data_IF_875981157281
#
_entry.id   IF_875981157281
#
_cell.length_a   1.000
_cell.length_b   1.000
_cell.length_c   1.000
_cell.angle_alpha   90.00
_cell.angle_beta   90.00
_cell.angle_gamma   90.00
#
_symmetry.space_group_name_H-M   'P 1'
#
loop_
_entity.id
_entity.type
_entity.pdbx_description
1 polymer ?
#
# COMPACT_ATOMS: atom_id res chain seq x y z
N UNK A 1 -45.67 -42.28 -11.36
CA UNK A 1 -45.00 -41.87 -9.62
C UNK A 1 -43.75 -42.34 -9.79
N UNK A 2 -43.03 -41.10 -9.75
CA UNK A 2 -41.67 -41.03 -9.71
C UNK A 2 -41.57 -40.23 -7.72
N UNK A 3 -40.68 -41.04 -6.94
CA UNK A 3 -40.21 -40.79 -5.87
C UNK A 3 -39.16 -39.85 -6.03
N UNK A 4 -39.32 -38.78 -5.11
CA UNK A 4 -38.17 -37.84 -4.92
C UNK A 4 -37.55 -38.30 -3.21
N UNK A 5 -36.44 -38.72 -3.20
CA UNK A 5 -35.89 -39.05 -2.09
C UNK A 5 -35.38 -37.64 -1.44
N UNK A 6 -35.83 -36.81 -0.88
CA UNK A 6 -34.51 -35.50 0.17
C UNK A 6 -34.20 -35.96 0.94
N UNK A 7 -32.43 -36.05 0.88
CA UNK A 7 -31.62 -36.74 1.87
C UNK A 7 -30.99 -35.09 2.56
N UNK A 8 -31.09 -35.07 4.00
CA UNK A 8 -30.78 -33.52 4.69
C UNK A 8 -29.45 -34.20 5.41
N UNK A 9 -28.02 -33.12 4.66
CA UNK A 9 -27.12 -33.75 5.31
C UNK A 9 -27.02 -32.17 6.22
N UNK A 10 -27.15 -32.79 7.22
CA UNK A 10 -27.34 -31.58 8.43
C UNK A 10 -25.05 -31.85 8.97
N UNK A 11 -25.08 -30.70 8.50
CA UNK A 11 -23.48 -30.53 8.67
C UNK A 11 -23.09 -29.98 9.78
N UNK A 12 -22.43 -30.72 10.85
CA UNK A 12 -21.96 -30.18 12.24
C UNK A 12 -20.54 -29.78 12.38
N UNK A 13 -20.51 -28.24 12.22
CA UNK A 13 -19.72 -27.31 12.31
C UNK A 13 -19.29 -27.53 13.91
N UNK A 14 -18.05 -29.00 14.24
CA UNK A 14 -17.18 -28.85 15.32
C UNK A 14 -16.14 -27.97 15.19
N UNK A 15 -16.15 -27.04 16.44
CA UNK A 15 -15.63 -26.47 17.09
C UNK A 15 -14.63 -27.14 17.61
N UNK A 16 -13.77 -27.05 17.08
CA UNK A 16 -12.06 -28.22 17.56
C UNK A 16 -11.38 -27.25 18.57
N UNK A 17 -11.77 -27.60 19.74
CA UNK A 17 -10.93 -26.36 21.11
C UNK A 17 -9.32 -26.66 21.02
N UNK A 18 -8.79 -25.36 20.48
CA UNK A 18 -7.31 -25.55 20.89
C UNK A 18 -6.92 -25.84 21.99
N UNK A 19 -5.71 -25.93 21.99
CA UNK A 19 -4.73 -26.42 23.38
C UNK A 19 -5.26 -25.11 24.21
N UNK A 20 -5.01 -25.52 25.90
CA UNK A 20 -5.04 -24.21 26.51
C UNK A 20 -3.45 -23.48 26.47
N UNK A 21 -3.50 -22.05 26.03
CA UNK A 21 -1.71 -21.44 26.18
C UNK A 21 -1.29 -21.51 27.16
N UNK A 22 -0.41 -21.58 27.86
CA UNK A 22 0.25 -21.26 29.13
C UNK A 22 0.25 -19.78 29.66
N UNK A 23 0.62 -19.53 30.46
CA UNK A 23 -0.19 -18.39 31.23
C UNK A 23 1.37 -17.19 31.40
N UNK A 24 1.35 -16.35 29.78
CA UNK A 24 2.30 -15.33 29.49
C UNK A 24 2.29 -13.85 30.13
N UNK A 25 2.54 -14.51 31.77
CA UNK A 25 2.55 -13.07 32.74
C UNK A 25 3.85 -12.26 32.03
N UNK A 26 3.64 -10.91 31.30
CA UNK A 26 4.59 -9.87 31.26
C UNK A 26 5.18 -9.53 31.80
N UNK A 27 6.13 -9.20 32.12
CA UNK A 27 6.94 -8.31 32.92
C UNK A 27 6.46 -6.52 32.86
N UNK A 28 6.50 -5.93 34.11
CA UNK A 28 6.51 -4.77 33.70
C UNK A 28 7.20 -3.69 33.40
N UNK A 29 7.16 -3.11 32.41
CA UNK A 29 8.09 -2.34 31.82
C UNK A 29 8.11 -0.86 32.40
N UNK A 30 9.71 -0.90 32.77
CA UNK A 30 10.24 0.46 33.37
C UNK A 30 10.88 1.31 32.20
N UNK A 31 10.10 2.79 32.57
CA UNK A 31 10.47 3.61 31.94
C UNK A 31 11.76 4.54 32.02
N UNK A 32 12.73 4.49 31.41
CA UNK A 32 13.75 5.50 31.68
C UNK A 32 13.21 6.74 31.60
N UNK A 33 13.70 7.08 32.97
CA UNK A 33 13.33 8.67 32.96
C UNK A 33 15.00 9.75 32.64
N UNK A 34 14.06 11.11 31.82
CA UNK A 34 15.29 11.71 31.35
C UNK A 34 16.28 12.36 32.10
N UNK A 35 17.44 12.09 31.91
CA UNK A 35 18.58 13.23 32.62
C UNK A 35 19.51 13.74 31.20
N UNK A 36 19.36 15.17 30.95
CA UNK A 36 20.09 16.02 30.71
C UNK A 36 20.80 16.61 31.54
N UNK A 37 22.22 16.63 31.83
CA UNK A 37 22.99 17.75 32.06
C UNK A 37 24.79 17.23 32.28
N UNK A 38 25.58 17.85 31.66
CA UNK A 38 27.12 17.42 31.59
C UNK A 38 28.01 18.58 30.48
N UNK A 39 27.77 19.92 30.79
CA UNK A 39 28.92 20.66 30.22
C UNK A 39 30.29 20.69 31.14
N UNK A 40 31.36 20.52 30.19
CA UNK A 40 32.67 20.92 30.99
C UNK A 40 33.86 20.74 29.73
N UNK A 41 34.33 22.24 29.90
CA UNK A 41 35.02 22.78 29.29
C UNK A 41 36.83 21.72 29.06
N UNK A 42 37.96 21.77 28.10
CA UNK A 42 38.65 20.83 28.02
C UNK A 42 39.33 21.52 27.04
N UNK A 43 39.71 22.65 26.67
CA UNK A 43 41.00 23.13 25.51
C UNK A 43 42.27 22.88 25.75
N UNK A 44 43.34 22.36 25.23
CA UNK A 44 44.93 22.83 25.03
C UNK A 44 45.30 22.59 23.87
N UNK A 45 45.94 23.72 22.91
CA UNK A 45 47.24 24.16 22.64
C UNK A 45 47.39 23.49 20.82
N UNK A 46 47.25 24.81 20.55
CA UNK A 46 48.45 25.20 19.32
C UNK A 46 49.52 24.24 19.00
N UNK A 47 50.06 23.82 17.79
CA UNK A 47 51.49 24.16 18.18
C UNK A 47 52.01 25.07 16.82
N UNK A 48 53.35 25.73 16.49
CA UNK A 48 53.49 26.46 15.71
C UNK A 48 53.45 26.61 14.27
N UNK A 49 53.19 27.80 13.21
CA UNK A 49 53.53 27.61 11.85
C UNK A 49 54.72 27.11 11.72
N UNK A 50 54.39 26.49 10.50
CA UNK A 50 55.44 26.29 9.69
C UNK A 50 55.93 26.83 8.21
N UNK A 51 57.13 27.07 8.04
CA UNK A 51 57.31 28.01 7.24
C UNK A 51 56.70 27.87 6.30
N UNK A 52 56.71 28.85 4.40
CA UNK A 52 55.79 28.57 3.71
C UNK A 52 56.85 27.87 2.38
N UNK A 53 56.40 27.28 2.07
CA UNK A 53 56.94 26.97 0.87
C UNK A 53 56.95 27.54 -0.24
N UNK A 54 58.12 27.20 -1.11
CA UNK A 54 58.49 28.45 -2.40
C UNK A 54 57.28 27.95 -3.10
N UNK A 55 57.18 29.84 -3.85
CA UNK A 55 55.80 29.40 -5.10
C UNK A 55 56.11 29.02 -6.27
N UNK A 56 55.04 27.53 -6.60
CA UNK A 56 55.30 27.15 -7.81
C UNK A 56 54.86 28.04 -9.07
N UNK A 57 55.77 28.32 -9.89
CA UNK A 57 55.28 28.98 -11.02
C UNK A 57 54.29 28.88 -11.76
N UNK A 58 53.29 30.25 -12.22
CA UNK A 58 51.77 29.74 -12.43
C UNK A 58 52.01 29.22 -13.53
N UNK A 59 51.28 27.98 -14.09
CA UNK A 59 50.92 27.22 -14.91
C UNK A 59 50.10 27.81 -15.96
N UNK A 60 50.54 27.90 -17.45
CA UNK A 60 50.13 28.90 -18.56
C UNK A 60 48.18 28.15 -18.38
N UNK A 61 47.41 29.47 -18.27
CA UNK A 61 46.29 29.17 -18.67
C UNK A 61 45.89 28.88 -19.88
N UNK A 62 45.54 27.08 -19.52
CA UNK A 62 44.63 26.79 -20.97
C UNK A 62 43.37 27.64 -21.14
N UNK A 63 43.43 27.95 -22.59
CA UNK A 63 42.66 28.79 -22.92
C UNK A 63 41.58 27.80 -23.28
N UNK A 64 39.81 27.86 -22.80
CA UNK A 64 39.25 27.10 -22.58
C UNK A 64 38.77 26.63 -24.01
N UNK A 65 38.88 25.56 -24.30
CA UNK A 65 38.43 24.77 -25.99
C UNK A 65 36.89 25.19 -26.03
N UNK A 66 37.56 26.18 -27.56
CA UNK A 66 36.33 26.65 -27.88
C UNK A 66 35.44 25.27 -28.24
N UNK A 67 34.02 24.90 -27.69
CA UNK A 67 33.28 24.01 -27.45
C UNK A 67 32.63 23.62 -28.91
N UNK A 68 32.69 23.06 -29.76
CA UNK A 68 32.46 22.62 -31.33
C UNK A 68 30.85 22.17 -30.94
N UNK A 69 30.04 23.19 -30.79
CA UNK A 69 28.18 22.88 -30.70
C UNK A 69 28.74 21.67 -32.33
N UNK A 70 28.32 20.34 -31.81
CA UNK A 70 28.34 19.66 -33.16
C UNK A 70 26.57 19.73 -33.86
N UNK A 71 26.83 19.92 -35.00
CA UNK A 71 25.85 19.96 -36.09
C UNK A 71 24.55 18.80 -36.47
N UNK A 72 24.21 18.16 -34.74
CA UNK A 72 23.37 17.00 -35.05
C UNK A 72 21.98 17.42 -34.03
N UNK A 73 20.93 16.55 -34.04
CA UNK A 73 19.98 16.36 -32.62
C UNK A 73 20.44 16.03 -31.55
N UNK A 74 20.24 16.50 -30.41
CA UNK A 74 21.25 16.13 -29.47
C UNK A 74 20.65 16.26 -27.62
N UNK A 75 19.02 15.75 -27.72
CA UNK A 75 18.31 15.85 -26.76
C UNK A 75 18.85 15.22 -25.44
N UNK A 76 18.88 15.67 -24.19
CA UNK A 76 19.15 14.75 -22.93
C UNK A 76 18.45 15.59 -21.70
N UNK A 77 18.12 14.80 -20.87
CA UNK A 77 17.30 15.07 -19.42
C UNK A 77 18.02 15.44 -18.56
N UNK A 78 18.29 16.52 -18.14
CA UNK A 78 18.89 17.16 -17.51
C UNK A 78 18.62 17.30 -15.56
N UNK A 79 17.38 17.30 -15.32
CA UNK A 79 17.30 17.34 -14.23
C UNK A 79 15.30 16.75 -14.11
N UNK A 80 15.28 16.41 -12.61
CA UNK A 80 13.96 16.05 -12.90
C UNK A 80 13.46 16.33 -11.53
N UNK A 81 12.50 16.62 -11.41
CA UNK A 81 11.10 16.42 -9.96
C UNK A 81 10.48 15.79 -9.54
N UNK A 82 10.24 15.55 -8.54
CA UNK A 82 8.32 14.64 -8.53
C UNK A 82 7.81 15.59 -7.05
N UNK A 83 6.73 16.31 -7.56
CA UNK A 83 6.10 16.75 -6.56
C UNK A 83 4.16 16.32 -6.34
N UNK A 84 3.85 16.98 -5.66
CA UNK A 84 2.35 16.34 -5.61
C UNK A 84 1.59 18.09 -6.13
N UNK A 85 0.28 18.07 -5.80
CA UNK A 85 -0.44 19.13 -6.50
C UNK A 85 -0.13 19.92 -5.66
N UNK A 86 0.76 20.42 -4.44
CA UNK A 86 1.02 21.40 -3.92
C UNK A 86 2.12 21.80 -4.18
N UNK A 87 3.23 21.23 -5.16
CA UNK A 87 4.38 21.67 -5.11
C UNK A 87 5.96 20.75 -3.89
N UNK A 88 5.22 19.89 -2.89
CA UNK A 88 5.64 19.89 -1.75
C UNK A 88 6.26 18.22 -2.13
N UNK A 89 6.98 17.84 -1.55
CA UNK A 89 7.26 16.10 -1.47
C UNK A 89 5.82 15.58 -1.33
N UNK A 90 5.49 14.55 -2.12
CA UNK A 90 4.20 13.87 -2.19
C UNK A 90 4.30 12.60 -0.73
N UNK A 91 3.14 12.24 -0.53
CA UNK A 91 3.40 11.45 0.48
C UNK A 91 2.26 9.99 -0.08
N UNK A 92 2.73 8.87 0.95
CA UNK A 92 2.12 8.61 0.29
C UNK A 92 0.27 7.76 -0.10
N UNK A 93 -0.23 7.97 -1.15
CA UNK A 93 -1.39 7.73 -1.72
C UNK A 93 -1.75 8.95 -1.87
N UNK A 94 -1.41 9.79 -2.18
CA UNK A 94 -1.07 11.06 -2.93
C UNK A 94 -0.93 11.32 -4.48
N UNK A 95 -1.46 11.72 -5.71
CA UNK A 95 -1.26 11.56 -7.05
C UNK A 95 -0.02 12.83 -7.41
N UNK A 96 0.79 12.37 -8.03
CA UNK A 96 2.34 13.08 -8.27
C UNK A 96 2.60 13.62 -9.48
N UNK A 97 3.56 14.41 -9.62
CA UNK A 97 3.71 15.10 -10.65
C UNK A 97 5.58 14.81 -10.75
N UNK A 98 5.86 15.01 -12.34
CA UNK A 98 7.03 14.78 -12.66
C UNK A 98 7.54 16.03 -13.31
N UNK A 99 8.63 16.37 -13.38
CA UNK A 99 8.54 17.44 -14.13
C UNK A 99 9.72 17.15 -14.77
N UNK A 100 10.19 17.03 -15.62
CA UNK A 100 11.38 17.11 -16.30
C UNK A 100 11.55 17.84 -17.20
N UNK A 101 13.00 18.31 -16.86
CA UNK A 101 14.10 19.50 -17.72
C UNK A 101 14.66 18.71 -18.70
N UNK A 102 14.30 19.05 -20.21
CA UNK A 102 14.98 18.73 -21.49
C UNK A 102 16.14 19.63 -22.03
N UNK A 103 17.19 19.50 -22.84
CA UNK A 103 17.92 19.97 -23.43
C UNK A 103 17.95 19.69 -24.56
N UNK A 104 18.35 20.15 -25.60
CA UNK A 104 18.87 19.66 -26.89
C UNK A 104 19.90 20.93 -27.06
N UNK A 105 21.25 20.19 -26.86
CA UNK A 105 22.73 20.68 -27.01
C UNK A 105 23.29 20.70 -28.09
N UNK A 106 22.43 20.35 -29.26
CA UNK A 106 22.74 20.68 -30.98
C UNK A 106 22.31 21.76 -31.58
N UNK A 107 22.68 21.63 -32.96
CA UNK A 107 22.34 22.92 -33.64
C UNK A 107 21.12 22.36 -34.82
N UNK A 108 20.89 21.37 -34.78
CA UNK A 108 19.32 20.74 -35.28
C UNK A 108 18.48 20.63 -34.29
N UNK A 109 16.89 20.87 -34.87
CA UNK A 109 15.39 20.85 -33.78
C UNK A 109 15.32 18.98 -34.37
N UNK A 110 14.52 18.41 -33.29
CA UNK A 110 13.95 17.54 -33.49
C UNK A 110 13.11 16.84 -32.59
N UNK A 111 12.51 15.70 -33.08
CA UNK A 111 11.50 14.72 -32.29
C UNK A 111 12.10 13.78 -31.91
N UNK A 112 11.37 13.42 -30.13
CA UNK A 112 11.93 12.11 -29.73
C UNK A 112 10.75 11.43 -28.75
N UNK A 113 10.88 10.25 -28.81
CA UNK A 113 10.00 9.98 -27.66
C UNK A 113 11.04 9.33 -26.06
N UNK A 114 10.23 10.34 -25.20
CA UNK A 114 10.74 9.96 -23.90
C UNK A 114 10.23 9.21 -22.78
N UNK A 115 10.49 8.30 -22.62
CA UNK A 115 9.70 6.76 -21.68
C UNK A 115 10.87 7.42 -20.08
N UNK A 116 9.53 7.60 -19.38
CA UNK A 116 10.31 7.70 -17.71
C UNK A 116 9.83 6.68 -17.14
N UNK A 117 10.94 5.76 -16.46
CA UNK A 117 10.85 4.41 -15.63
C UNK A 117 11.22 5.11 -13.80
N UNK A 118 10.13 4.25 -13.21
CA UNK A 118 10.73 4.35 -11.79
C UNK A 118 11.03 3.44 -11.17
N UNK A 119 11.65 3.51 -10.02
CA UNK A 119 12.27 2.17 -9.56
C UNK A 119 12.51 2.34 -8.27
N UNK A 120 11.42 1.31 -7.08
CA UNK A 120 11.52 1.65 -5.78
C UNK A 120 12.92 1.41 -5.41
N UNK A 121 13.59 1.88 -4.45
CA UNK A 121 14.66 0.97 -3.52
C UNK A 121 13.85 -0.14 -2.57
N UNK A 122 12.89 -0.08 -1.98
CA UNK A 122 12.24 -0.79 -1.04
C UNK A 122 11.35 -2.36 -1.56
N UNK A 123 10.98 -1.87 -2.79
CA UNK A 123 9.97 -3.18 -3.05
C UNK A 123 11.15 -3.60 -4.43
N UNK A 124 11.28 -4.88 -3.82
CA UNK A 124 12.35 -5.41 -4.98
C UNK A 124 12.21 -5.88 -6.36
N UNK A 125 10.72 -5.41 -6.77
CA UNK A 125 9.86 -5.86 -7.67
C UNK A 125 9.41 -5.31 -8.48
N UNK A 126 9.73 -3.73 -7.95
CA UNK A 126 9.31 -2.31 -8.88
C UNK A 126 10.94 -2.12 -8.85
N UNK A 127 10.68 -2.39 -10.45
CA UNK A 127 12.04 -2.07 -11.02
C UNK A 127 12.22 -1.32 -12.46
N UNK A 128 12.17 -0.31 -13.11
CA UNK A 128 11.83 0.30 -14.05
C UNK A 128 10.48 0.21 -14.69
N UNK A 129 9.85 0.65 -13.76
CA UNK A 129 8.23 0.60 -13.97
C UNK A 129 7.88 2.10 -14.94
N UNK A 130 7.44 1.90 -15.81
CA UNK A 130 7.07 2.71 -17.11
C UNK A 130 5.92 3.44 -16.29
N UNK A 131 6.23 4.84 -16.60
CA UNK A 131 5.55 5.97 -15.94
C UNK A 131 4.63 6.60 -17.49
N UNK A 132 4.71 5.99 -18.46
CA UNK A 132 3.98 6.96 -19.89
C UNK A 132 4.89 7.15 -20.73
N UNK A 133 5.12 7.24 -21.92
CA UNK A 133 6.20 8.13 -22.82
C UNK A 133 5.39 9.19 -23.58
N UNK A 134 6.10 10.03 -23.93
CA UNK A 134 5.93 11.26 -24.38
C UNK A 134 6.67 11.47 -25.48
N UNK A 135 5.92 11.91 -27.25
CA UNK A 135 6.53 12.40 -28.25
C UNK A 135 6.77 14.26 -27.31
N UNK A 136 8.26 14.57 -27.69
CA UNK A 136 8.60 15.42 -27.50
C UNK A 136 9.45 16.29 -28.50
N UNK A 137 9.46 17.84 -28.99
CA UNK A 137 9.90 18.01 -30.22
C UNK A 137 10.81 19.13 -29.07
N UNK A 138 11.61 19.79 -29.93
CA UNK A 138 13.01 20.22 -29.09
C UNK A 138 14.12 21.06 -30.47
N UNK A 139 13.59 22.46 -30.51
CA UNK A 139 14.37 23.12 -31.02
C UNK A 139 15.72 23.36 -31.02
N UNK A 140 16.48 23.66 -32.09
CA UNK A 140 17.96 23.81 -31.69
C UNK A 140 18.41 24.74 -30.23
N UNK A 141 19.43 24.30 -29.74
CA UNK A 141 20.05 24.84 -28.32
C UNK A 141 18.52 24.82 -27.38
N UNK A 142 17.31 24.98 -27.58
CA UNK A 142 16.23 24.88 -26.30
C UNK A 142 16.54 24.14 -25.20
N UNK A 143 15.46 24.52 -24.23
CA UNK A 143 15.39 23.89 -22.72
C UNK A 143 14.23 24.09 -22.64
N UNK A 144 13.84 22.75 -22.57
CA UNK A 144 12.15 22.76 -22.00
C UNK A 144 11.67 21.88 -21.02
N UNK A 145 10.94 22.56 -20.05
CA UNK A 145 10.13 21.73 -19.14
C UNK A 145 8.98 21.26 -19.39
N UNK A 146 9.02 19.51 -18.99
CA UNK A 146 7.44 18.51 -19.68
C UNK A 146 7.07 18.62 -17.68
N UNK A 147 5.94 17.63 -17.62
CA UNK A 147 4.98 17.61 -16.70
C UNK A 147 4.59 16.08 -16.88
N UNK A 148 4.70 15.32 -16.49
CA UNK A 148 3.66 13.73 -16.44
C UNK A 148 3.03 13.91 -15.00
N UNK A 149 1.61 13.91 -15.50
CA UNK A 149 1.20 13.48 -13.85
C UNK A 149 1.06 11.98 -13.75
N UNK A 150 0.96 11.30 -12.60
CA UNK A 150 0.65 9.73 -12.20
C UNK A 150 -0.09 10.01 -10.58
N UNK A 151 -1.01 8.55 -11.16
CA UNK A 151 -1.55 8.54 -9.67
C UNK A 151 -0.60 7.80 -8.23
N UNK A 152 -1.57 7.13 -7.36
CA UNK A 152 -0.72 6.28 -6.45
C UNK A 152 -0.65 4.95 -6.58
N UNK A 153 -1.60 4.35 -8.24
CA UNK A 153 -1.59 3.24 -8.58
C UNK A 153 -0.60 3.30 -10.04
N UNK A 154 -0.04 2.45 -10.55
CA UNK A 154 0.72 2.21 -11.64
C UNK A 154 0.13 1.22 -12.16
N UNK A 155 0.15 1.11 -13.52
CA UNK A 155 0.21 0.24 -14.81
C UNK A 155 1.27 0.25 -15.22
N UNK A 156 2.03 -1.19 -15.64
CA UNK A 156 2.77 -1.31 -16.54
C UNK A 156 2.46 -1.91 -17.59
N UNK A 157 2.20 -1.46 -18.54
CA UNK A 157 1.78 -1.63 -20.34
C UNK A 157 2.57 -3.05 -21.06
N UNK A 158 3.93 -2.87 -20.23
CA UNK A 158 4.86 -3.90 -20.96
C UNK A 158 4.68 -5.16 -20.23
N UNK A 159 4.72 -5.19 -19.19
CA UNK A 159 4.09 -6.30 -18.03
C UNK A 159 3.34 -6.78 -17.58
N UNK A 160 2.19 -5.78 -18.01
CA UNK A 160 0.64 -6.23 -17.79
C UNK A 160 0.81 -6.25 -16.20
N UNK A 161 1.84 -5.40 -15.01
CA UNK A 161 1.85 -5.47 -13.52
C UNK A 161 1.09 -4.47 -13.12
N UNK A 162 0.68 -4.28 -11.64
CA UNK A 162 0.01 -3.50 -11.31
C UNK A 162 0.45 -3.06 -9.83
N UNK A 163 1.04 -1.95 -9.39
CA UNK A 163 1.80 -1.44 -8.49
C UNK A 163 1.22 -0.31 -7.92
N UNK A 164 1.50 -0.63 -6.65
CA UNK A 164 1.18 1.06 -5.49
C UNK A 164 1.74 1.79 -4.93
N UNK A 165 2.36 2.94 -5.25
CA UNK A 165 3.12 3.77 -4.92
C UNK A 165 3.78 4.11 -3.34
N UNK A 166 4.39 3.06 -2.52
CA UNK A 166 4.46 2.93 -1.01
C UNK A 166 5.19 3.90 -0.85
N UNK A 167 5.49 3.98 0.97
CA UNK A 167 6.44 5.18 1.06
C UNK A 167 7.88 4.83 0.69
N UNK A 168 8.68 5.59 1.07
CA UNK A 168 10.62 5.18 0.78
C UNK A 168 11.11 6.00 -0.55
N UNK A 169 11.98 5.48 -0.93
CA UNK A 169 13.02 6.35 -1.61
C UNK A 169 12.49 5.65 -3.12
N UNK A 170 13.09 6.48 -3.95
CA UNK A 170 12.84 6.12 -5.16
C UNK A 170 13.81 6.75 -6.60
N UNK A 171 14.05 6.38 -7.34
CA UNK A 171 14.73 6.63 -8.39
C UNK A 171 14.19 6.35 -9.92
N UNK A 172 14.72 7.43 -10.85
CA UNK A 172 14.27 7.70 -12.38
C UNK A 172 15.44 7.60 -12.74
N UNK A 173 15.07 6.63 -14.13
CA UNK A 173 15.76 6.50 -15.29
C UNK A 173 14.45 7.18 -16.07
N UNK A 174 15.14 7.38 -17.71
CA UNK A 174 15.00 8.49 -18.73
C UNK A 174 15.30 7.43 -20.09
N UNK A 175 14.78 6.75 -21.17
CA UNK A 175 14.55 6.32 -22.21
C UNK A 175 14.29 7.51 -23.24
N UNK A 176 15.45 7.79 -23.80
CA UNK A 176 15.05 8.39 -25.04
C UNK A 176 15.54 7.83 -26.19
N UNK A 177 14.49 7.56 -27.19
CA UNK A 177 14.16 7.40 -28.64
C UNK A 177 13.82 7.96 -30.09
N UNK A 178 15.35 8.79 -30.67
CA UNK A 178 14.94 9.29 -31.85
C UNK A 178 14.42 8.01 -32.92
N UNK A 179 14.15 8.53 -34.15
CA UNK A 179 13.90 7.95 -35.60
C UNK A 179 15.41 7.52 -35.91
N UNK A 180 15.43 6.62 -36.03
CA UNK A 180 16.53 5.73 -36.37
C UNK A 180 18.04 5.41 -35.66
N UNK A 181 17.64 6.01 -34.29
CA UNK A 181 18.87 5.93 -33.58
C UNK A 181 18.56 4.78 -32.46
N UNK A 182 19.57 4.24 -32.05
CA UNK A 182 19.26 3.32 -30.51
C UNK A 182 18.77 4.02 -29.67
N UNK A 183 17.96 3.19 -28.83
CA UNK A 183 17.58 3.98 -27.92
C UNK A 183 18.87 4.26 -26.46
N UNK A 184 18.55 5.42 -26.03
CA UNK A 184 19.67 5.93 -24.89
C UNK A 184 18.72 6.14 -23.77
N UNK A 185 19.35 5.19 -22.44
CA UNK A 185 19.27 5.53 -21.51
C UNK A 185 19.92 6.53 -20.51
N UNK A 186 19.15 7.86 -20.01
CA UNK A 186 20.45 8.67 -18.96
C UNK A 186 19.77 7.82 -17.26
N UNK A 187 20.34 8.08 -16.43
CA UNK A 187 20.24 7.36 -15.23
C UNK A 187 21.37 8.24 -14.39
N UNK A 188 21.56 9.60 -14.91
CA UNK A 188 22.58 10.85 -14.43
C UNK A 188 21.76 11.90 -14.42
N UNK A 189 20.68 12.54 -14.44
CA UNK A 189 19.85 13.66 -14.12
C UNK A 189 19.83 14.03 -12.83
N UNK A 190 19.72 15.26 -12.64
CA UNK A 190 20.03 15.43 -11.04
C UNK A 190 18.39 15.64 -10.51
N UNK A 191 18.19 15.49 -9.40
CA UNK A 191 17.25 15.25 -8.82
C UNK A 191 15.99 13.71 -9.37
N UNK A 192 16.69 13.23 -9.74
CA UNK A 192 16.27 11.78 -10.43
C UNK A 192 16.05 10.71 -8.86
N UNK A 193 16.75 11.03 -7.93
CA UNK A 193 16.75 10.38 -6.58
C UNK A 193 15.62 11.13 -5.87
N UNK A 194 14.13 10.53 -5.18
CA UNK A 194 13.27 11.14 -4.36
C UNK A 194 12.79 10.26 -3.30
N UNK A 195 12.01 10.62 -2.55
CA UNK A 195 11.08 9.85 -1.19
C UNK A 195 9.82 10.36 -1.62
N UNK A 196 8.69 9.36 -1.03
CA UNK A 196 7.45 9.44 -0.55
C UNK A 196 7.42 9.10 0.41
N UNK A 197 6.62 10.47 1.47
CA UNK A 197 6.31 10.22 2.97
C UNK A 197 6.02 9.31 3.30
N UNK A 198 6.03 9.06 4.26
CA UNK A 198 5.01 7.75 5.28
C UNK A 198 3.89 8.52 5.82
N UNK A 199 2.95 8.62 5.79
CA UNK A 199 1.54 8.31 6.25
C UNK A 199 0.58 7.25 6.79
N UNK A 200 -0.27 7.33 7.17
CA UNK A 200 -1.23 6.30 7.69
C UNK A 200 -2.24 5.96 6.01
N UNK A 201 -1.40 5.68 5.33
CA UNK A 201 -2.40 5.34 4.40
C UNK A 201 -2.19 3.85 4.30
N UNK A 202 -3.10 2.95 4.02
CA UNK A 202 -2.79 1.26 3.61
C UNK A 202 -3.80 1.86 1.59
N UNK A 203 -2.88 0.71 0.98
CA UNK A 203 -3.04 0.33 -0.27
C UNK A 203 -3.96 -1.07 -0.25
N UNK A 204 -5.15 -1.36 -0.51
CA UNK A 204 -5.91 -2.65 -0.18
C UNK A 204 -5.90 -2.88 -1.62
N UNK A 205 -5.30 -3.79 -2.39
CA UNK A 205 -6.01 -5.03 -3.61
C UNK A 205 -7.22 -5.47 -3.10
N UNK A 206 -7.81 -5.24 -3.90
CA UNK A 206 -9.04 -6.20 -3.77
C UNK A 206 -9.30 -7.25 -5.09
N UNK A 207 -9.47 -7.88 -4.34
CA UNK A 207 -9.54 -9.00 -5.56
C UNK A 207 -11.40 -9.53 -5.49
N UNK A 208 -12.22 -9.88 -6.55
CA UNK A 208 -13.45 -10.03 -6.71
C UNK A 208 -13.85 -10.39 -7.58
N UNK A 209 -15.16 -11.39 -7.10
CA UNK A 209 -16.24 -11.96 -8.04
C UNK A 209 -17.63 -11.12 -7.71
N UNK A 210 -17.55 -10.40 -9.47
CA UNK A 210 -19.03 -10.02 -9.93
C UNK A 210 -20.37 -10.63 -8.88
N UNK A 211 -20.54 -12.08 -9.05
CA UNK A 211 -21.45 -13.07 -7.79
C UNK A 211 -21.44 -12.43 -6.53
N UNK A 212 -20.50 -11.37 -6.34
CA UNK A 212 -20.73 -11.55 -4.50
C UNK A 212 -21.35 -10.51 -4.07
N UNK A 213 -21.32 -9.37 -5.11
CA UNK A 213 -22.34 -8.34 -5.10
C UNK A 213 -23.85 -8.53 -5.87
N UNK A 214 -23.83 -9.80 -6.92
CA UNK A 214 -25.31 -10.37 -7.15
C UNK A 214 -25.46 -10.80 -6.20
N UNK A 215 -25.12 -11.61 -5.39
CA UNK A 215 -25.52 -12.45 -4.23
C UNK A 215 -26.20 -11.64 -3.01
N UNK A 216 -25.47 -10.84 -2.94
CA UNK A 216 -26.23 -9.75 -2.23
C UNK A 216 -27.49 -9.05 -2.34
N UNK A 217 -27.69 -8.72 -3.68
CA UNK A 217 -28.14 -7.77 -4.11
C UNK A 217 -28.30 -6.07 -4.21
N UNK A 218 -26.41 -5.99 -4.32
CA UNK A 218 -26.18 -4.97 -4.56
C UNK A 218 -25.78 -4.36 -5.97
N UNK A 219 -26.05 -2.98 -6.11
CA UNK A 219 -25.81 -2.17 -7.60
C UNK A 219 -25.49 -1.07 -7.75
N UNK A 220 -24.85 -0.45 -6.95
CA UNK A 220 -24.60 0.58 -6.69
C UNK A 220 -22.55 0.69 -6.70
N UNK A 221 -22.54 -0.96 -7.26
CA UNK A 221 -20.62 -1.16 -7.48
C UNK A 221 -20.35 -0.90 -6.35
N UNK A 222 -18.72 -1.73 -6.99
CA UNK A 222 -18.02 -2.07 -5.54
C UNK A 222 -17.15 -0.96 -4.61
N UNK A 223 -16.97 -0.16 -5.82
CA UNK A 223 -16.43 1.30 -4.64
C UNK A 223 -17.34 2.08 -3.86
N UNK A 224 -18.46 1.85 -4.05
CA UNK A 224 -19.64 2.07 -2.74
C UNK A 224 -19.76 1.18 -1.87
N UNK A 225 -19.76 -0.39 -2.54
CA UNK A 225 -19.65 -1.57 -1.26
C UNK A 225 -18.80 -1.08 -0.16
N UNK A 226 -17.54 -0.92 -0.50
CA UNK A 226 -16.05 -0.57 -0.18
C UNK A 226 -16.18 0.41 0.78
N UNK A 227 -16.14 1.73 0.27
CA UNK A 227 -16.73 3.33 0.96
C UNK A 227 -17.88 2.94 2.00
N UNK A 228 -18.91 2.22 1.78
CA UNK A 228 -19.91 2.14 2.91
C UNK A 228 -19.68 1.31 3.93
N UNK A 229 -19.05 0.36 3.51
CA UNK A 229 -18.51 -0.63 4.50
C UNK A 229 -17.53 -0.32 5.54
N UNK A 230 -16.10 0.44 4.89
CA UNK A 230 -15.30 1.32 5.95
C UNK A 230 -15.85 1.98 6.27
N UNK A 231 -16.39 2.82 6.00
CA UNK A 231 -17.18 4.34 6.53
C UNK A 231 -18.31 3.69 7.36
N UNK A 232 -18.55 2.74 7.42
CA UNK A 232 -19.95 2.76 8.40
C UNK A 232 -19.74 2.71 9.63
N UNK A 233 -20.66 3.42 10.56
CA UNK A 233 -20.95 3.92 11.80
C UNK A 233 -20.37 2.89 12.60
N UNK A 234 -19.24 3.19 13.62
CA UNK A 234 -18.77 2.40 14.63
C UNK A 234 -18.69 2.69 15.90
N UNK A 235 -18.54 1.93 16.72
CA UNK A 235 -18.96 2.13 18.32
C UNK A 235 -17.89 1.21 19.27
N UNK A 236 -17.23 1.68 20.02
CA UNK A 236 -15.96 0.77 20.86
C UNK A 236 -16.99 1.24 22.38
N UNK A 237 -17.04 -0.47 23.01
CA UNK A 237 -17.46 -0.67 24.17
C UNK A 237 -16.43 -1.61 25.02
N UNK A 238 -17.03 -1.21 26.09
CA UNK A 238 -15.95 -2.11 27.34
C UNK A 238 -17.15 -3.09 27.93
N UNK A 239 -16.83 -4.24 27.92
CA UNK A 239 -17.69 -5.08 29.18
C UNK A 239 -18.35 -6.25 28.57
N UNK A 240 -19.18 -6.98 29.05
CA UNK A 240 -19.69 -8.06 28.53
C UNK A 240 -21.09 -7.40 27.66
N UNK A 241 -22.11 -8.31 26.97
CA UNK A 241 -23.13 -8.02 26.36
C UNK A 241 -23.97 -7.38 26.95
N UNK A 242 -24.18 -7.38 28.63
CA UNK A 242 -25.05 -6.64 29.31
C UNK A 242 -24.70 -5.75 30.19
N UNK A 243 -23.64 -5.41 30.19
CA UNK A 243 -22.80 -4.23 30.70
C UNK A 243 -21.77 -3.67 29.89
N UNK A 244 -22.47 -3.48 28.64
CA UNK A 244 -21.65 -2.52 27.87
C UNK A 244 -21.17 -1.24 27.84
N UNK A 245 -20.42 -0.68 28.44
CA UNK A 245 -19.97 0.82 28.57
C UNK A 245 -19.41 0.94 27.38
N UNK A 246 -20.29 2.28 26.65
CA UNK A 246 -19.54 2.81 25.52
C UNK A 246 -18.68 3.84 25.93
N UNK A 247 -17.14 3.78 25.12
CA UNK A 247 -16.04 4.35 25.01
C UNK A 247 -16.18 5.14 24.16
N UNK A 248 -15.98 4.88 23.13
CA UNK A 248 -16.27 5.63 22.07
C UNK A 248 -16.83 5.89 20.49
N UNK A 249 -17.21 6.58 20.11
CA UNK A 249 -17.59 6.39 18.75
C UNK A 249 -17.18 7.17 17.16
N UNK A 250 -16.95 6.50 16.32
CA UNK A 250 -16.33 7.00 15.00
C UNK A 250 -17.07 6.70 14.14
N UNK A 251 -16.67 7.84 12.45
CA UNK A 251 -17.29 7.38 11.39
C UNK A 251 -17.00 6.44 11.11
N UNK A 252 -16.48 5.62 10.97
CA UNK A 252 -15.92 4.28 10.35
C UNK A 252 -14.90 3.39 10.78
N UNK A 253 -14.31 2.23 10.25
CA UNK A 253 -13.33 1.75 10.93
C UNK A 253 -11.42 2.22 10.40
N UNK A 254 -12.23 2.87 9.38
CA UNK A 254 -10.31 3.76 8.83
C UNK A 254 -10.12 5.14 10.04
N UNK A 255 -11.43 5.70 10.72
CA UNK A 255 -11.53 6.80 11.91
C UNK A 255 -11.17 6.00 13.25
N UNK A 256 -12.11 5.10 13.14
CA UNK A 256 -11.62 4.14 14.35
C UNK A 256 -10.13 4.13 14.44
N UNK A 257 -9.37 3.59 13.47
CA UNK A 257 -7.95 2.97 13.27
C UNK A 257 -7.15 4.45 13.11
N UNK A 258 -7.23 5.50 12.41
CA UNK A 258 -6.61 6.87 12.28
C UNK A 258 -5.82 6.23 11.22
N UNK A 259 -6.49 5.87 9.98
CA UNK A 259 -5.57 5.22 9.30
C UNK A 259 -6.94 5.88 7.64
N UNK A 260 -6.51 5.37 6.48
CA UNK A 260 -6.84 5.82 5.44
C UNK A 260 -6.56 4.69 4.53
N UNK A 261 -7.83 3.90 3.85
CA UNK A 261 -7.69 2.53 3.20
C UNK A 261 -7.89 3.27 1.67
N UNK A 262 -7.37 2.56 0.87
CA UNK A 262 -7.16 3.06 -0.48
C UNK A 262 -7.21 2.25 -1.22
N UNK A 263 -8.30 1.61 -2.27
CA UNK A 263 -8.86 0.65 -2.65
C UNK A 263 -8.13 0.43 -3.97
N UNK A 264 -7.73 -0.64 -4.48
CA UNK A 264 -7.37 -1.05 -6.48
C UNK A 264 -8.34 -2.35 -6.41
N UNK A 265 -9.37 -2.11 -7.32
CA UNK A 265 -10.11 -3.21 -7.95
C UNK A 265 -9.57 -4.42 -8.60
N UNK A 266 -9.74 -5.76 -8.32
CA UNK A 266 -8.96 -6.73 -9.50
C UNK A 266 -10.17 -7.34 -9.73
N UNK A 267 -11.00 -7.65 -10.66
CA UNK A 267 -12.28 -8.73 -11.14
C UNK A 267 -12.14 -9.59 -11.60
N UNK A 268 -12.15 -10.91 -11.86
CA UNK A 268 -12.18 -12.39 -12.17
C UNK A 268 -11.44 -13.26 -11.33
N UNK A 269 -11.71 -13.21 -9.89
CA UNK A 269 -10.86 -13.89 -8.96
C UNK A 269 -11.67 -15.10 -9.44
N UNK A 270 -10.30 -16.32 -9.35
CA UNK A 270 -11.47 -17.66 -9.14
C UNK A 270 -10.12 -18.55 -7.96
N UNK A 271 -11.19 -18.41 -6.40
CA UNK A 271 -11.34 -18.65 -5.10
C UNK A 271 -13.08 -19.31 -5.21
N UNK A 272 -12.59 -20.61 -4.75
CA UNK A 272 -13.77 -21.53 -4.21
C UNK A 272 -13.33 -22.65 -3.01
N UNK A 273 -14.46 -22.68 -2.49
CA UNK A 273 -14.36 -23.47 -1.12
C UNK A 273 -14.53 -24.77 -1.52
N UNK A 274 -14.92 -24.59 -2.89
CA UNK A 274 -15.11 -26.54 -3.36
C UNK A 274 -14.28 -27.12 -2.95
N UNK A 275 -12.57 -26.74 -3.94
CA UNK A 275 -11.76 -27.25 -4.07
C UNK A 275 -10.54 -27.88 -3.21
N UNK A 276 -11.21 -27.92 -1.50
CA UNK A 276 -10.96 -28.51 -0.69
C UNK A 276 -9.51 -27.80 0.00
N UNK A 277 -8.68 -26.95 -1.00
CA UNK A 277 -7.72 -25.94 -0.82
C UNK A 277 -7.68 -24.60 0.04
N UNK A 278 -6.66 -24.63 0.96
CA UNK A 278 -6.88 -23.39 2.01
C UNK A 278 -6.84 -21.90 0.82
N UNK A 279 -8.41 -21.68 1.31
CA UNK A 279 -8.69 -20.43 0.91
C UNK A 279 -8.26 -18.96 1.02
N UNK A 280 -7.07 -19.18 1.72
CA UNK A 280 -6.13 -18.28 2.19
C UNK A 280 -5.11 -18.28 0.74
N UNK A 281 -4.49 -19.46 0.98
CA UNK A 281 -3.43 -19.41 -0.05
C UNK A 281 -4.00 -19.47 -1.46
N UNK A 282 -4.94 -19.87 -2.03
CA UNK A 282 -5.67 -19.35 -2.92
C UNK A 282 -5.82 -18.16 -3.33
N UNK A 283 -6.14 -17.24 -2.17
CA UNK A 283 -6.25 -15.90 -2.65
C UNK A 283 -5.04 -14.79 -2.25
N UNK A 284 -4.31 -15.74 -2.06
CA UNK A 284 -2.58 -15.58 -2.24
C UNK A 284 -2.14 -15.50 -3.56
N UNK A 285 -2.30 -16.72 -4.29
CA UNK A 285 -2.43 -17.08 -5.96
C UNK A 285 -2.90 -16.08 -6.85
N UNK A 286 -4.12 -15.74 -6.42
CA UNK A 286 -4.53 -14.78 -7.20
C UNK A 286 -4.24 -13.26 -7.36
N UNK A 287 -3.80 -13.08 -6.16
CA UNK A 287 -2.73 -11.92 -6.14
C UNK A 287 -1.38 -11.48 -7.04
N UNK A 288 -0.96 -13.33 -6.65
CA UNK A 288 0.36 -13.48 -7.98
C UNK A 288 -0.28 -13.00 -9.37
N UNK A 289 -1.39 -13.71 -9.63
CA UNK A 289 -1.91 -13.86 -10.94
C UNK A 289 -2.60 -12.48 -11.67
N UNK A 290 -3.17 -11.84 -10.54
CA UNK A 290 -3.98 -10.39 -10.68
C UNK A 290 -3.11 -9.12 -10.42
N UNK A 291 -1.77 -9.47 -10.17
CA UNK A 291 -1.60 -8.12 -10.10
C UNK A 291 0.12 -8.15 -10.35
N UNK A 292 0.36 -10.15 -11.16
CA UNK A 292 1.85 -10.08 -11.81
C UNK A 292 2.54 -10.61 -10.81
N UNK A 293 2.55 -10.63 -9.56
CA UNK A 293 3.79 -10.48 -8.65
C UNK A 293 4.39 -12.00 -9.13
N UNK A 294 5.75 -12.21 -8.69
CA UNK A 294 6.87 -12.83 -9.08
C UNK A 294 5.99 -14.28 -8.68
N UNK A 295 6.06 -14.44 -7.15
CA UNK A 295 5.74 -15.53 -5.83
C UNK A 295 4.33 -15.25 -5.55
N UNK A 296 3.65 -16.11 -4.76
CA UNK A 296 2.29 -15.85 -3.85
C UNK A 296 2.65 -14.52 -2.99
N UNK A 297 1.22 -14.26 -3.09
CA UNK A 297 1.32 -12.52 -1.84
C UNK A 297 1.60 -13.24 -0.74
N UNK A 298 2.75 -12.32 -0.37
CA UNK A 298 3.87 -12.37 1.18
C UNK A 298 3.16 -11.87 2.10
N UNK A 299 2.74 -12.10 3.40
CA UNK A 299 1.93 -12.19 4.56
C UNK A 299 2.53 -12.46 5.82
N UNK A 300 2.97 -11.63 6.57
CA UNK A 300 3.82 -11.77 8.15
C UNK A 300 3.12 -10.70 8.65
N UNK A 301 3.24 -10.67 10.37
CA UNK A 301 2.76 -10.11 11.27
C UNK A 301 3.49 -8.78 11.51
N UNK A 302 4.92 -8.87 10.81
CA UNK A 302 6.37 -7.75 11.13
C UNK A 302 6.18 -6.61 10.23
N UNK A 303 5.85 -7.06 8.63
CA UNK A 303 5.57 -6.31 7.64
C UNK A 303 4.20 -6.70 7.04
N UNK A 304 3.91 -5.24 6.97
CA UNK A 304 2.80 -4.85 6.17
C UNK A 304 2.75 -4.86 4.88
N UNK A 305 3.08 -3.79 4.47
CA UNK A 305 4.01 -3.94 2.97
C UNK A 305 5.22 -4.55 2.77
N UNK A 306 4.90 -5.83 2.23
CA UNK A 306 5.99 -7.38 2.10
C UNK A 306 6.44 -6.51 0.74
N UNK A 307 7.95 -6.48 0.90
CA UNK A 307 8.95 -6.13 -0.35
C UNK A 307 8.31 -6.51 -1.86
N UNK A 308 7.63 -7.78 -2.00
CA UNK A 308 7.35 -8.80 -3.23
C UNK A 308 5.91 -8.34 -3.39
N UNK A 309 5.15 -7.67 -2.61
CA UNK A 309 3.69 -7.36 -2.76
C UNK A 309 3.81 -6.26 -3.89
N UNK A 310 4.15 -5.84 -5.08
CA UNK A 310 4.35 -4.53 -5.50
C UNK A 310 3.78 -3.25 -4.73
N UNK A 311 4.37 -3.28 -4.05
CA UNK A 311 3.89 -1.99 -2.56
C UNK A 311 2.45 -1.96 -2.34
N UNK A 312 1.49 -2.66 -2.27
CA UNK A 312 0.28 -3.06 -1.99
C UNK A 312 0.37 -3.28 -0.12
N UNK A 313 -0.35 -2.88 0.51
CA UNK A 313 -0.37 -3.31 2.14
C UNK A 313 -1.31 -4.42 2.20
N UNK A 314 -2.38 -5.08 1.73
CA UNK A 314 -3.73 -6.04 1.94
C UNK A 314 -4.01 -6.02 0.74
N UNK A 315 -3.95 -7.71 0.86
CA UNK A 315 -4.94 -8.31 -0.43
C UNK A 315 -6.23 -8.54 0.60
N UNK A 316 -7.32 -8.00 -0.03
CA UNK A 316 -9.03 -8.21 0.30
C UNK A 316 -9.41 -8.98 -0.63
N UNK A 317 -9.97 -10.13 -0.71
CA UNK A 317 -10.63 -10.94 -1.27
C UNK A 317 -11.84 -11.13 -1.29
N UNK A 318 -12.95 -11.33 -2.19
CA UNK A 318 -14.40 -11.23 -1.95
C UNK A 318 -15.20 -12.24 -3.02
N UNK A 319 -15.95 -12.95 -2.28
CA UNK A 319 -15.98 -14.32 -2.86
C UNK A 319 -17.34 -14.68 -2.42
N UNK A 320 -18.26 -15.06 -3.95
CA UNK A 320 -19.35 -15.44 -3.82
C UNK A 320 -19.91 -15.86 -2.20
N UNK A 321 -19.45 -17.45 -2.31
CA UNK A 321 -19.31 -18.58 -1.52
C UNK A 321 -19.33 -18.22 0.23
N UNK A 322 -20.45 -18.77 0.40
CA UNK A 322 -21.91 -19.11 2.28
C UNK A 322 -20.33 -19.56 3.21
N UNK A 323 -19.60 -19.47 3.30
CA UNK A 323 -18.90 -19.52 4.69
C UNK A 323 -18.61 -18.59 5.79
N UNK A 324 -18.81 -17.45 5.28
CA UNK A 324 -18.38 -15.96 6.09
C UNK A 324 -17.10 -15.46 5.83
N UNK A 325 -15.90 -15.82 6.82
CA UNK A 325 -14.76 -15.47 5.85
C UNK A 325 -13.37 -16.38 6.80
N UNK A 326 -12.37 -15.59 6.52
CA UNK A 326 -11.16 -16.11 6.51
C UNK A 326 -9.86 -14.95 6.30
N UNK A 327 -9.23 -14.59 7.69
CA UNK A 327 -7.99 -13.76 7.18
C UNK A 327 -6.91 -14.71 8.42
N UNK A 328 -5.75 -14.25 7.57
CA UNK A 328 -4.48 -14.55 8.49
C UNK A 328 -4.25 -13.24 9.48
N UNK A 329 -4.44 -13.43 10.91
CA UNK A 329 -3.66 -12.69 12.40
C UNK A 329 -2.33 -12.31 12.25
N UNK A 330 -2.84 -10.60 12.50
CA UNK A 330 -1.85 -10.06 11.66
C UNK A 330 -1.56 -10.09 10.39
N UNK A 331 -1.65 -10.70 9.61
CA UNK A 331 -1.43 -10.99 8.40
C UNK A 331 -1.69 -9.39 6.98
N UNK A 332 -1.56 -9.98 6.25
CA UNK A 332 -2.07 -9.25 5.22
C UNK A 332 -2.80 -9.63 4.06
N UNK A 333 -3.81 -10.36 4.33
CA UNK A 333 -4.53 -11.12 3.63
C UNK A 333 -5.83 -11.78 4.09
N UNK A 334 -7.06 -11.11 3.67
CA UNK A 334 -8.51 -11.88 4.24
C UNK A 334 -9.44 -11.64 3.08
N UNK A 335 -10.16 -12.41 3.53
CA UNK A 335 -11.22 -13.52 2.48
C UNK A 335 -12.70 -13.10 3.18
N UNK A 336 -13.61 -12.67 2.43
CA UNK A 336 -14.67 -12.64 3.12
C UNK A 336 -15.31 -13.11 1.82
N UNK A 337 -16.62 -14.03 2.39
CA UNK A 337 -17.55 -14.56 1.77
C UNK A 337 -18.98 -13.67 1.88
N UNK A 338 -20.11 -14.38 1.48
CA UNK A 338 -21.76 -14.09 1.58
C UNK A 338 -22.00 -15.11 2.89
N UNK A 339 -22.58 -14.74 3.91
CA UNK A 339 -23.09 -15.32 4.83
C UNK A 339 -24.40 -15.88 4.38
N UNK A 340 -24.32 -17.14 4.03
CA UNK A 340 -25.58 -17.81 3.19
C UNK A 340 -26.94 -17.82 3.98
N UNK A 341 -26.97 -17.83 5.35
CA UNK A 341 -28.54 -17.57 6.26
C UNK A 341 -28.63 -16.43 6.32
N UNK A 342 -28.26 -14.98 6.21
CA UNK A 342 -28.61 -14.01 5.88
C UNK A 342 -27.68 -12.72 5.45
N UNK A 343 -27.66 -12.91 3.75
CA UNK A 343 -27.00 -12.76 2.26
C UNK A 343 -27.33 -10.46 2.75
N UNK A 344 -28.03 -10.07 3.31
CA UNK A 344 -28.08 -8.75 4.04
C UNK A 344 -26.85 -7.70 3.80
N UNK A 345 -27.27 -6.81 2.86
CA UNK A 345 -25.50 -5.83 3.18
C UNK A 345 -24.91 -5.57 4.42
N UNK A 346 -25.66 -5.50 5.22
CA UNK A 346 -25.19 -5.16 6.76
C UNK A 346 -24.11 -6.17 7.15
N UNK A 347 -24.98 -7.98 6.89
CA UNK A 347 -24.03 -9.16 7.54
C UNK A 347 -22.94 -9.08 6.94
N UNK A 348 -22.69 -9.21 5.57
CA UNK A 348 -21.59 -9.33 4.42
C UNK A 348 -21.05 -8.46 4.28
N UNK A 349 -20.93 -6.64 4.73
CA UNK A 349 -20.06 -5.82 5.13
C UNK A 349 -19.56 -5.78 6.57
N UNK A 350 -20.09 -6.58 7.57
CA UNK A 350 -19.85 -6.97 8.70
C UNK A 350 -18.50 -8.57 8.66
N UNK A 351 -18.84 -8.99 8.12
CA UNK A 351 -17.82 -9.90 7.65
C UNK A 351 -16.99 -9.47 7.10
N UNK A 352 -16.73 -8.83 5.85
CA UNK A 352 -15.37 -7.99 5.07
C UNK A 352 -14.69 -7.21 6.13
N UNK A 353 -15.43 -6.76 7.25
CA UNK A 353 -14.34 -5.45 8.50
C UNK A 353 -14.34 -6.36 9.18
N UNK A 354 -14.87 -7.45 10.02
CA UNK A 354 -14.17 -8.38 10.71
C UNK A 354 -12.83 -9.09 10.55
N UNK A 355 -12.95 -9.95 8.93
CA UNK A 355 -11.41 -10.16 8.52
C UNK A 355 -10.45 -9.35 8.17
N UNK A 356 -10.84 -8.01 8.18
CA UNK A 356 -9.55 -6.65 8.28
C UNK A 356 -9.32 -6.48 9.46
N UNK A 357 -10.29 -6.76 10.12
CA UNK A 357 -10.06 -6.62 11.74
C UNK A 357 -8.58 -7.27 12.20
N UNK A 358 -8.87 -9.03 11.56
CA UNK A 358 -8.15 -9.98 12.01
C UNK A 358 -6.59 -9.59 11.22
N UNK A 359 -6.23 -8.79 10.15
CA UNK A 359 -5.51 -8.39 9.35
C UNK A 359 -4.54 -7.22 9.96
N UNK A 360 -5.22 -6.58 10.82
CA UNK A 360 -5.27 -5.27 12.12
C UNK A 360 -4.75 -6.32 12.83
N UNK A 361 -5.21 -7.32 13.66
CA UNK A 361 -4.55 -8.33 14.86
C UNK A 361 -5.38 -8.15 15.23
N UNK A 362 -6.61 -8.12 15.30
CA UNK A 362 -7.43 -7.97 16.00
C UNK A 362 -7.95 -9.80 16.48
N UNK A 363 -7.92 -10.07 18.11
CA UNK A 363 -8.28 -11.49 17.82
C UNK A 363 -10.16 -11.61 18.10
N UNK A 364 -10.55 -12.69 18.00
CA UNK A 364 -11.88 -12.99 18.81
C UNK A 364 -12.16 -12.58 19.89
N UNK A 365 -13.00 -12.04 20.75
CA UNK A 365 -13.54 -11.42 21.56
C UNK A 365 -14.34 -13.20 22.07
N UNK A 366 -14.16 -14.52 22.23
CA UNK A 366 -15.04 -15.57 22.54
C UNK A 366 -14.72 -15.32 23.90
N UNK A 367 -15.71 -15.96 24.94
CA UNK A 367 -16.89 -16.42 24.39
C UNK A 367 -17.97 -14.79 24.29
N UNK A 368 -17.72 -13.68 24.32
CA UNK A 368 -18.32 -12.35 24.24
C UNK A 368 -19.11 -12.24 23.23
N UNK A 369 -20.47 -12.12 22.88
CA UNK A 369 -21.09 -11.91 21.37
C UNK A 369 -21.63 -10.64 21.43
N UNK A 370 -22.00 -9.72 20.20
CA UNK A 370 -22.39 -9.03 20.02
C UNK A 370 -21.29 -7.72 19.31
N UNK A 371 -20.03 -8.21 19.21
CA UNK A 371 -19.28 -7.70 18.85
C UNK A 371 -18.63 -7.95 17.30
N UNK A 372 -18.06 -7.09 16.71
CA UNK A 372 -17.90 -7.70 15.42
C UNK A 372 -17.32 -8.84 15.02
N UNK A 373 -15.93 -8.66 15.90
CA UNK A 373 -15.37 -10.50 15.88
C UNK A 373 -15.82 -11.20 16.91
N UNK A 374 -17.28 -11.26 17.25
CA UNK A 374 -18.00 -12.33 18.19
C UNK A 374 -19.86 -12.13 17.49
N UNK A 375 -20.15 -12.84 16.81
CA UNK A 375 -21.64 -12.48 16.43
C UNK A 375 -22.21 -10.77 16.41
N UNK A 376 -21.67 -9.75 15.85
CA UNK A 376 -21.59 -8.78 15.87
C UNK A 376 -23.24 -8.06 15.59
N UNK A 377 -24.05 -8.74 14.94
CA UNK A 377 -25.00 -8.74 14.45
C UNK A 377 -26.30 -8.77 16.01
N UNK A 378 -26.09 -9.61 17.17
CA UNK A 378 -26.97 -9.73 18.02
C UNK A 378 -26.56 -8.24 19.26
N UNK A 379 -25.87 -6.93 18.61
CA UNK A 379 -25.67 -6.17 19.58
C UNK A 379 -26.82 -5.24 18.95
N UNK A 380 -27.55 -4.47 20.32
CA UNK A 380 -28.44 -3.70 20.26
C UNK A 380 -28.40 -2.30 19.18
N UNK A 381 -27.52 -2.19 19.05
CA UNK A 381 -26.96 -0.97 18.37
C UNK A 381 -26.82 -1.04 16.47
N UNK A 382 -26.37 -2.21 16.47
CA UNK A 382 -26.28 -2.72 15.03
C UNK A 382 -27.61 -2.85 14.75
N UNK A 383 -28.63 -3.68 15.42
CA UNK A 383 -30.01 -4.44 15.64
C UNK A 383 -30.81 -2.73 15.27
N UNK A 384 -30.66 -2.00 16.04
CA UNK A 384 -30.90 -0.35 15.90
C UNK A 384 -30.92 0.08 14.66
N UNK A 385 -29.90 0.50 14.40
CA UNK A 385 -29.28 1.38 13.62
C UNK A 385 -28.06 0.76 12.34
N UNK A 386 -27.46 -0.28 12.57
CA UNK A 386 -26.77 -1.17 11.85
C UNK A 386 -25.40 -0.48 12.37
N UNK A 387 -25.27 0.29 13.35
CA UNK A 387 -23.99 0.39 13.84
C UNK A 387 -22.88 -0.91 14.20
N UNK A 388 -21.52 -0.85 13.68
CA UNK A 388 -20.61 -1.86 13.77
C UNK A 388 -20.08 -1.37 15.04
N UNK A 389 -20.00 -2.45 16.05
CA UNK A 389 -19.56 -2.28 17.50
C UNK A 389 -18.62 -3.32 17.40
N UNK A 390 -17.30 -3.03 18.09
CA UNK A 390 -16.06 -3.39 18.68
C UNK A 390 -15.82 -3.59 20.30
N UNK A 391 -15.58 -4.20 20.34
CA UNK A 391 -14.97 -4.60 21.66
C UNK A 391 -13.48 -4.11 21.43
N UNK A 392 -13.41 -3.02 22.91
CA UNK A 392 -12.16 -2.22 22.70
C UNK A 392 -10.72 -3.27 23.43
N UNK A 393 -10.90 -4.57 23.50
CA UNK A 393 -9.71 -5.43 23.35
C UNK A 393 -9.14 -5.74 22.10
N UNK A 394 -10.14 -5.85 21.44
CA UNK A 394 -9.97 -5.91 19.82
C UNK A 394 -9.21 -4.60 19.15
N UNK A 395 -9.66 -3.37 19.98
CA UNK A 395 -8.98 -2.19 19.29
C UNK A 395 -7.61 -2.30 19.84
N UNK A 396 -7.10 -2.11 20.77
CA UNK A 396 -6.10 -2.30 21.80
C UNK A 396 -5.32 -3.32 20.96
N UNK A 397 -5.74 -4.30 20.53
CA UNK A 397 -4.79 -5.17 19.65
C UNK A 397 -4.45 -4.51 18.53
N UNK A 398 -5.32 -4.66 17.82
CA UNK A 398 -5.12 -3.49 16.48
C UNK A 398 -4.14 -1.98 16.45
N UNK A 399 -4.04 -1.64 17.92
CA UNK A 399 -3.59 -0.34 17.80
C UNK A 399 -2.00 -0.67 18.12
N UNK A 400 -1.65 -1.82 19.20
CA UNK A 400 -0.20 -2.43 19.30
C UNK A 400 0.28 -2.45 18.18
N UNK A 401 -0.58 -3.24 16.73
CA UNK A 401 0.32 -3.60 15.50
C UNK A 401 0.48 -2.39 14.56
N UNK A 402 -0.25 -1.75 14.79
CA UNK A 402 0.09 -0.92 13.97
C UNK A 402 1.00 0.03 14.26
N UNK A 403 1.60 0.27 15.71
CA UNK A 403 2.97 0.28 15.68
C UNK A 403 4.12 -0.29 15.28
N UNK A 404 4.17 -1.53 14.53
CA UNK A 404 4.68 -2.14 14.11
C UNK A 404 5.08 -2.27 12.96
N UNK A 405 4.14 -2.54 12.13
CA UNK A 405 3.70 -1.90 10.56
C UNK A 405 4.32 -0.23 9.92
N UNK A 406 4.48 0.71 11.08
CA UNK A 406 5.02 1.89 10.52
C UNK A 406 6.82 1.87 10.32
N UNK A 407 7.29 0.91 10.92
CA UNK A 407 8.94 0.46 11.13
C UNK A 407 9.31 0.25 9.54
#
# INVERSE_FOLDING_TARGET
>A
MKLTISLSIGILVGCVKPPARPDFQYPPVQFPSDQNSGNVDGTPSSPAPSSPAPASAPTPASMPATSVVADVFTPVVTSAKVVNAAGNTPAKGEAAKLIVTLQNAGKKAGTFNLSSNLTSKRFSDFTNVNLGTLTVTLAAMESKSITLAFGPYLHDDTTKKEYAMGSGAYTLSFDIEQPSTAKKTITNAAGKDFSITNNNVVFTAVLWQQSYLDKVGYTQGLASWLDTGFNRRTAVYKGTSNDQLLFDVYSGFDDMLGIKTMFKDFQGVNVSTADGADILSQAQSEGKRLLGLKDNWHSTCDERADKDNHGFDMNLTLISSGFGGLAWLCGSTAVAGVFDGDPSIGRTQMVMIHEAGHNYGAPHCDPLQGYIMCSGEKNNDYIKDGTFVWHVDSVDAMGTNKKRSSK
#
